data_IF_747491421947
#
_entry.id   IF_747491421947
#
_cell.length_a   1.000
_cell.length_b   1.000
_cell.length_c   1.000
_cell.angle_alpha   90.00
_cell.angle_beta   90.00
_cell.angle_gamma   90.00
#
_symmetry.space_group_name_H-M   'P 1'
#
loop_
_entity.id
_entity.type
_entity.pdbx_description
1 polymer ?
#
# COMPACT_ATOMS: atom_id res chain seq x y z
N UNK A 1 7.56 -44.46 39.87
CA UNK A 1 6.40 -44.14 40.41
C UNK A 1 5.75 -43.51 39.16
N UNK A 2 5.30 -43.57 38.18
CA UNK A 2 4.68 -42.80 37.10
C UNK A 2 2.84 -42.56 37.01
N UNK A 3 3.07 -41.21 37.56
CA UNK A 3 1.10 -40.63 37.64
C UNK A 3 0.79 -40.68 36.44
N UNK A 4 -0.63 -41.56 36.30
CA UNK A 4 -1.81 -41.16 35.42
C UNK A 4 -2.29 -40.16 35.49
N UNK A 5 -2.95 -39.28 34.17
CA UNK A 5 -3.21 -38.07 34.07
C UNK A 5 -4.45 -38.67 33.08
N UNK A 6 -5.54 -38.65 33.58
CA UNK A 6 -6.57 -38.70 32.99
C UNK A 6 -7.25 -38.03 31.74
N UNK A 7 -7.63 -38.55 30.96
CA UNK A 7 -8.83 -38.06 29.87
C UNK A 7 -9.65 -37.05 29.75
N UNK A 8 -9.63 -36.33 29.09
CA UNK A 8 -11.56 -35.14 28.99
C UNK A 8 -12.77 -36.33 28.84
N UNK A 9 -13.63 -35.47 29.56
CA UNK A 9 -14.65 -35.96 29.17
C UNK A 9 -14.97 -35.54 28.08
N UNK A 10 -16.11 -36.15 27.02
CA UNK A 10 -16.74 -36.50 26.22
C UNK A 10 -17.99 -35.16 26.06
N UNK A 11 -17.45 -34.80 25.33
CA UNK A 11 -19.13 -33.30 25.21
C UNK A 11 -20.31 -34.06 24.11
N UNK A 12 -21.62 -33.84 25.10
CA UNK A 12 -22.57 -34.40 24.22
C UNK A 12 -22.89 -33.32 23.00
N UNK A 13 -22.56 -33.77 21.67
CA UNK A 13 -22.94 -33.00 20.70
C UNK A 13 -24.59 -33.14 20.38
N UNK A 14 -25.15 -31.91 19.90
CA UNK A 14 -26.90 -32.05 19.98
C UNK A 14 -27.47 -32.93 18.48
N UNK A 15 -28.54 -32.95 18.56
CA UNK A 15 -28.84 -33.72 17.02
C UNK A 15 -29.05 -32.80 16.01
N UNK A 16 -28.32 -33.35 15.08
CA UNK A 16 -28.69 -32.34 13.75
C UNK A 16 -30.48 -32.42 13.23
N UNK A 17 -30.69 -31.48 12.74
CA UNK A 17 -32.28 -30.94 12.71
C UNK A 17 -32.44 -31.97 11.23
N UNK A 18 -33.85 -32.26 10.98
CA UNK A 18 -34.25 -33.40 10.01
C UNK A 18 -34.38 -32.44 8.51
N UNK A 19 -33.73 -33.07 8.22
CA UNK A 19 -33.67 -32.70 6.31
C UNK A 19 -35.45 -32.39 6.01
N UNK A 20 -35.10 -31.26 5.56
CA UNK A 20 -36.77 -30.69 5.03
C UNK A 20 -36.81 -31.77 3.62
N UNK A 21 -37.58 -32.65 3.36
CA UNK A 21 -38.27 -33.42 1.76
C UNK A 21 -38.61 -31.85 1.08
N UNK A 22 -37.92 -31.92 0.17
CA UNK A 22 -38.26 -31.28 -1.16
C UNK A 22 -39.25 -31.70 -1.97
N UNK A 23 -40.55 -31.10 -1.95
CA UNK A 23 -41.32 -32.07 -3.12
C UNK A 23 -41.11 -31.48 -4.22
N UNK A 24 -41.46 -32.01 -5.37
CA UNK A 24 -41.04 -32.81 -6.55
C UNK A 24 -41.87 -30.90 -7.11
N UNK A 25 -40.91 -30.01 -7.81
CA UNK A 25 -41.35 -29.18 -8.92
C UNK A 25 -42.67 -29.37 -9.97
N UNK A 26 -43.68 -29.00 -9.95
CA UNK A 26 -44.53 -29.62 -11.06
C UNK A 26 -44.14 -29.07 -12.73
N UNK A 27 -44.38 -30.03 -13.86
CA UNK A 27 -43.80 -29.75 -15.11
C UNK A 27 -44.36 -28.39 -15.78
N UNK A 28 -44.01 -28.28 -16.70
CA UNK A 28 -44.04 -27.07 -17.32
C UNK A 28 -45.20 -27.92 -18.50
N UNK A 29 -46.76 -27.10 -18.51
CA UNK A 29 -48.03 -27.99 -19.39
C UNK A 29 -47.06 -27.71 -20.84
N UNK A 30 -47.20 -28.94 -21.47
CA UNK A 30 -47.05 -29.05 -22.92
C UNK A 30 -48.52 -28.76 -23.40
N UNK A 31 -48.46 -27.56 -24.32
CA UNK A 31 -49.71 -27.62 -25.34
C UNK A 31 -49.13 -27.44 -27.00
N UNK A 32 -49.51 -28.64 -27.59
CA UNK A 32 -49.85 -28.46 -28.80
C UNK A 32 -48.56 -27.92 -29.93
N UNK A 33 -48.45 -29.25 -30.48
CA UNK A 33 -47.51 -29.30 -31.70
C UNK A 33 -49.57 -29.08 -32.48
N UNK A 34 -49.15 -29.00 -33.67
CA UNK A 34 -49.31 -28.47 -35.16
C UNK A 34 -49.17 -27.31 -35.63
N UNK A 35 -48.60 -27.33 -36.67
CA UNK A 35 -49.09 -26.53 -38.42
C UNK A 35 -47.81 -25.78 -39.07
N UNK A 36 -47.32 -26.31 -39.97
CA UNK A 36 -46.37 -25.89 -40.52
C UNK A 36 -46.62 -24.77 -41.54
N UNK A 37 -46.14 -23.69 -41.37
CA UNK A 37 -46.30 -22.73 -42.62
C UNK A 37 -45.31 -21.98 -42.35
N UNK A 38 -44.30 -21.50 -43.91
CA UNK A 38 -43.40 -20.53 -43.96
C UNK A 38 -44.05 -19.28 -44.08
N UNK A 39 -42.58 -18.03 -43.36
CA UNK A 39 -42.49 -16.93 -43.79
C UNK A 39 -42.34 -15.83 -42.84
N UNK A 40 -41.84 -14.96 -42.62
CA UNK A 40 -42.15 -13.87 -41.32
C UNK A 40 -41.21 -13.75 -40.37
N UNK A 41 -40.54 -12.80 -40.75
CA UNK A 41 -39.74 -11.77 -38.94
C UNK A 41 -40.71 -11.52 -38.21
N UNK A 42 -40.68 -11.95 -37.33
CA UNK A 42 -41.74 -11.30 -35.80
C UNK A 42 -41.22 -9.80 -36.26
N UNK A 43 -42.15 -8.95 -36.39
CA UNK A 43 -42.35 -7.72 -35.88
C UNK A 43 -42.39 -7.00 -34.73
N UNK A 44 -41.69 -6.25 -34.45
CA UNK A 44 -41.77 -5.87 -33.02
C UNK A 44 -43.02 -5.04 -32.90
N UNK A 45 -43.15 -5.05 -31.43
CA UNK A 45 -44.68 -4.56 -30.82
C UNK A 45 -44.47 -3.17 -30.77
N UNK A 46 -44.42 -1.85 -31.60
CA UNK A 46 -44.56 -0.70 -31.44
C UNK A 46 -45.91 -0.44 -30.30
N UNK A 47 -45.36 -0.52 -29.13
CA UNK A 47 -45.95 -0.13 -28.04
C UNK A 47 -45.78 -0.01 -26.54
N UNK A 48 -44.63 -0.52 -26.20
CA UNK A 48 -44.13 -0.19 -24.60
C UNK A 48 -42.77 0.41 -24.39
N UNK A 49 -42.40 1.29 -25.34
CA UNK A 49 -41.66 2.41 -25.36
C UNK A 49 -41.23 3.39 -24.43
N UNK A 50 -42.81 3.59 -23.76
CA UNK A 50 -43.19 4.93 -23.33
C UNK A 50 -42.78 4.58 -21.62
N UNK A 51 -42.44 3.61 -21.21
CA UNK A 51 -42.61 3.36 -19.61
C UNK A 51 -41.27 3.75 -19.08
N UNK A 52 -40.10 3.08 -19.69
CA UNK A 52 -38.64 2.93 -19.36
C UNK A 52 -37.45 3.77 -19.45
N UNK A 53 -38.30 5.08 -19.94
CA UNK A 53 -37.65 6.31 -20.81
C UNK A 53 -36.87 7.14 -19.76
N UNK A 54 -37.02 6.79 -18.20
CA UNK A 54 -36.54 7.42 -16.88
C UNK A 54 -35.20 7.01 -16.49
N UNK A 55 -34.99 6.09 -17.05
CA UNK A 55 -33.75 5.09 -16.72
C UNK A 55 -32.24 5.88 -17.45
N UNK A 56 -31.49 6.56 -17.14
CA UNK A 56 -29.97 6.61 -17.59
C UNK A 56 -29.20 4.88 -18.08
N UNK A 57 -29.41 4.49 -18.88
CA UNK A 57 -29.06 3.64 -19.58
C UNK A 57 -27.74 3.54 -19.43
N UNK A 58 -26.88 3.11 -18.72
CA UNK A 58 -25.28 3.22 -18.59
C UNK A 58 -24.66 2.64 -20.39
N UNK A 59 -24.67 4.03 -21.08
CA UNK A 59 -23.99 3.45 -22.79
C UNK A 59 -23.17 3.11 -22.56
N UNK A 60 -22.21 1.72 -22.22
CA UNK A 60 -20.98 1.24 -22.68
C UNK A 60 -20.91 1.05 -23.59
N UNK A 61 -20.05 1.84 -24.48
CA UNK A 61 -19.30 1.79 -25.39
C UNK A 61 -18.49 0.94 -25.41
N UNK A 62 -18.68 -0.15 -26.31
CA UNK A 62 -17.65 -1.54 -25.37
C UNK A 62 -16.52 -1.07 -26.81
N UNK A 63 -16.47 -0.67 -28.00
CA UNK A 63 -15.72 -0.20 -29.25
C UNK A 63 -14.80 0.74 -28.86
N UNK A 64 -15.02 2.13 -28.26
CA UNK A 64 -14.28 2.84 -27.82
C UNK A 64 -13.30 2.25 -25.81
N UNK A 65 -12.52 1.81 -25.81
CA UNK A 65 -11.76 1.98 -24.31
C UNK A 65 -11.35 3.20 -24.33
N UNK A 66 -12.03 4.07 -23.84
CA UNK A 66 -11.59 5.31 -23.12
C UNK A 66 -10.62 5.13 -21.96
N UNK A 67 -9.96 3.89 -21.54
CA UNK A 67 -9.03 3.64 -20.62
C UNK A 67 -8.35 4.93 -19.67
N UNK A 68 -7.59 5.10 -20.95
CA UNK A 68 -6.73 6.56 -20.57
C UNK A 68 -7.46 7.57 -19.92
N UNK A 69 -8.56 7.99 -20.77
CA UNK A 69 -9.78 8.95 -19.53
C UNK A 69 -9.79 8.42 -18.69
N UNK A 70 -10.43 7.03 -18.37
CA UNK A 70 -11.24 6.91 -17.06
C UNK A 70 -10.24 6.79 -15.85
N UNK A 71 -8.75 6.41 -16.23
CA UNK A 71 -7.42 6.39 -15.79
C UNK A 71 -7.49 7.77 -14.93
N UNK A 72 -7.03 8.70 -15.57
CA UNK A 72 -7.05 10.24 -15.79
C UNK A 72 -8.06 10.31 -14.76
N UNK A 73 -9.42 10.33 -15.15
CA UNK A 73 -10.68 10.76 -14.36
C UNK A 73 -9.96 10.14 -12.79
N UNK A 74 -10.27 8.99 -12.83
CA UNK A 74 -9.73 8.06 -11.56
C UNK A 74 -8.45 8.68 -10.67
N UNK A 75 -7.31 9.08 -10.78
CA UNK A 75 -6.31 9.72 -10.35
C UNK A 75 -7.09 11.07 -10.15
N UNK A 76 -7.25 12.12 -11.04
CA UNK A 76 -7.75 13.28 -10.53
C UNK A 76 -9.27 13.18 -9.98
N UNK A 77 -9.92 12.74 -9.73
CA UNK A 77 -10.70 12.74 -8.67
C UNK A 77 -10.09 12.01 -7.01
N UNK A 78 -9.27 11.09 -7.79
CA UNK A 78 -9.13 10.68 -6.26
C UNK A 78 -8.06 11.58 -5.35
N UNK A 79 -6.74 12.26 -6.25
CA UNK A 79 -6.44 13.24 -5.56
C UNK A 79 -7.19 14.80 -4.95
N UNK A 80 -7.98 14.73 -5.75
CA UNK A 80 -8.95 15.90 -5.71
C UNK A 80 -9.71 15.77 -4.36
N UNK A 81 -9.62 14.20 -4.33
CA UNK A 81 -10.97 14.19 -3.06
C UNK A 81 -9.75 13.41 -1.76
N UNK A 82 -8.65 14.18 -1.72
CA UNK A 82 -7.56 13.43 -0.67
C UNK A 82 -8.11 14.16 0.69
N UNK A 83 -9.06 14.97 0.83
CA UNK A 83 -9.69 15.06 2.48
C UNK A 83 -10.51 13.53 2.79
N UNK A 84 -10.91 13.07 1.72
CA UNK A 84 -11.66 11.79 2.14
C UNK A 84 -10.57 10.61 2.44
N UNK A 85 -9.54 10.74 1.59
CA UNK A 85 -8.13 9.52 1.96
C UNK A 85 -7.84 9.93 2.91
N UNK A 86 -7.38 11.08 3.67
CA UNK A 86 -7.21 11.58 4.75
C UNK A 86 -8.40 10.95 5.78
N UNK A 87 -8.99 11.08 5.69
CA UNK A 87 -10.16 11.04 6.90
C UNK A 87 -10.08 9.20 7.04
N UNK A 88 -10.26 8.26 5.95
CA UNK A 88 -10.26 6.92 5.74
C UNK A 88 -9.35 6.64 6.58
N UNK A 89 -7.95 7.49 6.33
CA UNK A 89 -6.80 7.25 6.79
C UNK A 89 -6.79 7.36 8.68
N UNK A 90 -7.09 8.08 8.94
CA UNK A 90 -7.33 9.26 10.23
C UNK A 90 -8.18 8.05 10.96
N UNK A 91 -9.26 7.24 10.14
CA UNK A 91 -10.24 6.10 10.97
C UNK A 91 -9.61 5.07 11.21
N UNK A 92 -8.66 4.58 9.94
CA UNK A 92 -7.43 3.15 10.13
C UNK A 92 -6.93 3.38 10.99
N UNK A 93 -6.12 4.53 11.95
CA UNK A 93 -4.92 4.82 12.82
C UNK A 93 -6.06 4.73 14.38
N UNK A 94 -7.17 5.28 14.45
CA UNK A 94 -7.87 5.14 15.26
C UNK A 94 -8.34 3.93 15.60
N UNK A 95 -9.15 3.39 14.82
CA UNK A 95 -9.21 1.77 14.76
C UNK A 95 -8.39 0.78 15.25
N UNK A 96 -6.77 0.97 14.67
CA UNK A 96 -5.99 0.17 14.62
C UNK A 96 -5.26 0.41 16.16
N UNK A 97 -5.21 1.52 17.33
CA UNK A 97 -5.28 1.92 18.02
C UNK A 97 -6.78 2.12 19.28
N UNK A 98 -7.94 1.28 18.52
CA UNK A 98 -8.54 1.55 19.76
C UNK A 98 -8.96 0.52 20.75
N UNK A 99 -8.77 0.43 21.85
CA UNK A 99 -8.89 -0.30 23.71
C UNK A 99 -7.71 -0.34 23.58
N UNK A 100 -6.41 0.42 22.89
CA UNK A 100 -5.51 0.38 23.87
C UNK A 100 -4.99 1.62 24.64
N UNK A 101 -3.98 0.87 25.48
CA UNK A 101 -3.78 1.62 27.03
C UNK A 101 -2.83 2.93 26.88
N UNK A 102 -1.83 2.56 25.76
CA UNK A 102 -0.44 3.05 25.86
C UNK A 102 -1.08 3.62 24.17
N UNK A 103 -1.61 2.91 23.28
CA UNK A 103 -1.70 3.75 22.04
C UNK A 103 -0.66 3.42 21.23
N UNK A 104 -0.92 4.43 20.07
CA UNK A 104 0.48 4.99 19.18
C UNK A 104 1.99 5.60 19.49
N UNK A 105 1.84 5.41 21.67
CA UNK A 105 3.02 5.94 22.13
C UNK A 105 3.81 4.30 22.04
N UNK A 106 3.41 3.17 22.22
CA UNK A 106 4.09 1.74 22.05
C UNK A 106 4.69 1.67 20.65
N UNK A 107 4.32 2.46 19.35
CA UNK A 107 4.75 2.38 17.95
C UNK A 107 6.20 2.92 18.02
N UNK A 108 6.15 4.04 19.03
CA UNK A 108 7.47 4.98 18.95
C UNK A 108 8.25 4.49 20.25
N UNK A 109 7.85 4.16 20.68
CA UNK A 109 8.69 3.71 22.25
C UNK A 109 9.70 2.74 21.45
N UNK A 110 8.63 1.25 20.71
CA UNK A 110 9.84 0.60 20.06
C UNK A 110 10.80 0.67 19.11
N UNK A 111 10.46 1.90 18.01
CA UNK A 111 11.42 2.30 17.42
C UNK A 111 12.51 3.00 17.93
N UNK A 112 11.93 3.73 19.41
CA UNK A 112 13.26 4.09 19.89
C UNK A 112 14.40 3.33 20.77
N UNK A 113 13.71 2.30 20.75
CA UNK A 113 14.44 1.01 21.62
C UNK A 113 15.85 0.67 20.68
N UNK A 114 14.52 0.36 19.13
CA UNK A 114 15.28 -0.35 17.74
C UNK A 114 16.41 0.58 17.62
N UNK A 115 16.08 2.41 17.63
CA UNK A 115 17.15 2.69 17.10
C UNK A 115 18.36 3.19 18.03
N UNK A 116 18.29 3.22 19.80
CA UNK A 116 19.05 3.24 20.45
C UNK A 116 20.15 1.43 20.71
N UNK A 117 19.59 0.66 20.60
CA UNK A 117 20.08 -0.76 20.48
C UNK A 117 20.82 -0.71 19.40
N UNK A 118 20.17 -1.04 18.20
CA UNK A 118 21.37 -1.14 16.54
C UNK A 118 21.82 0.03 16.87
N UNK A 119 21.80 1.54 16.99
CA UNK A 119 23.24 2.70 17.07
C UNK A 119 24.06 1.97 17.74
N UNK A 120 23.97 2.10 19.15
CA UNK A 120 25.14 0.95 19.88
C UNK A 120 25.79 0.46 19.50
N UNK A 121 25.32 -0.92 19.17
CA UNK A 121 25.61 -1.94 18.40
C UNK A 121 26.71 -1.92 17.32
N UNK A 122 25.76 -1.25 16.46
CA UNK A 122 26.68 -0.79 15.19
C UNK A 122 27.52 0.28 15.12
N UNK A 123 27.85 1.32 16.12
CA UNK A 123 28.53 1.97 16.53
C UNK A 123 29.67 1.29 16.86
N UNK A 124 29.58 0.46 17.87
CA UNK A 124 30.71 -0.53 18.50
C UNK A 124 31.30 -1.58 17.55
N UNK A 125 30.29 -1.90 16.87
CA UNK A 125 30.94 -2.81 15.50
C UNK A 125 32.07 -2.21 14.70
N UNK A 126 31.52 -1.02 14.37
CA UNK A 126 32.11 -0.02 13.17
C UNK A 126 33.30 0.41 14.00
N UNK A 127 33.60 0.46 15.07
CA UNK A 127 34.15 1.68 16.07
C UNK A 127 34.36 3.33 15.53
N UNK A 128 32.96 3.14 15.34
CA UNK A 128 33.00 4.73 15.16
C UNK A 128 31.54 5.20 16.30
N UNK A 129 32.38 6.84 16.66
CA UNK A 129 31.57 7.69 17.80
C UNK A 129 30.24 7.36 17.59
N UNK A 130 29.72 7.08 18.62
CA UNK A 130 27.93 7.07 18.88
C UNK A 130 27.29 8.31 18.72
N UNK A 131 27.57 9.55 18.93
CA UNK A 131 27.33 10.93 18.59
C UNK A 131 27.09 11.39 16.93
N UNK A 132 28.44 10.73 16.35
CA UNK A 132 28.18 10.90 15.07
C UNK A 132 27.48 9.70 13.88
N UNK A 133 26.86 8.33 14.57
CA UNK A 133 26.44 7.55 14.12
C UNK A 133 25.14 7.32 14.76
N UNK A 134 24.52 7.87 15.47
CA UNK A 134 23.20 7.82 16.63
C UNK A 134 22.06 8.82 15.17
N UNK A 135 22.65 9.67 14.77
CA UNK A 135 21.62 10.60 13.88
C UNK A 135 21.27 9.80 12.77
N UNK A 136 22.23 9.71 12.21
CA UNK A 136 22.49 8.65 10.90
C UNK A 136 21.29 7.64 11.09
N UNK A 137 21.60 6.40 11.87
CA UNK A 137 20.54 5.12 12.18
C UNK A 137 19.05 5.52 12.52
N UNK A 138 18.67 7.04 12.86
CA UNK A 138 17.82 7.36 13.84
C UNK A 138 17.33 7.73 12.33
N UNK A 139 17.38 8.58 11.38
CA UNK A 139 17.49 8.84 10.26
C UNK A 139 16.57 7.74 9.19
N UNK A 140 17.82 7.11 9.11
CA UNK A 140 17.61 5.77 8.15
C UNK A 140 16.68 4.76 8.43
N UNK A 141 16.75 4.46 9.87
CA UNK A 141 15.18 3.59 10.39
C UNK A 141 14.04 3.65 10.40
N UNK A 142 13.82 5.12 10.85
CA UNK A 142 12.50 5.68 10.18
C UNK A 142 12.35 5.87 8.53
N UNK A 143 12.92 6.34 8.38
CA UNK A 143 12.78 6.45 6.64
C UNK A 143 12.32 5.24 6.19
N UNK A 144 13.30 3.90 6.44
CA UNK A 144 12.97 2.94 6.04
C UNK A 144 12.18 1.60 6.60
N UNK A 145 12.20 2.32 8.03
CA UNK A 145 10.09 1.57 8.40
C UNK A 145 9.36 1.78 7.58
N UNK A 146 9.06 3.60 7.17
CA UNK A 146 8.05 4.16 6.75
C UNK A 146 7.95 3.38 5.07
N UNK A 147 8.93 3.31 4.29
CA UNK A 147 8.84 2.40 3.15
C UNK A 147 8.36 1.18 2.88
N UNK A 148 8.89 0.49 4.16
CA UNK A 148 8.84 -1.28 4.37
C UNK A 148 7.16 -1.12 4.86
N UNK A 149 6.45 -0.42 5.07
CA UNK A 149 5.39 -0.25 5.60
C UNK A 149 4.13 0.02 4.74
N UNK A 150 4.38 0.93 3.58
CA UNK A 150 3.64 1.24 2.92
C UNK A 150 3.91 0.28 1.78
N UNK A 151 5.26 0.03 1.27
CA UNK A 151 5.05 -1.34 0.40
C UNK A 151 4.21 -2.85 0.92
N UNK A 152 4.31 -2.95 2.06
CA UNK A 152 3.85 -4.31 2.89
C UNK A 152 2.34 -3.80 2.49
N UNK A 153 2.35 -2.89 3.29
CA UNK A 153 0.67 -2.70 3.17
C UNK A 153 0.05 -2.25 2.17
N UNK A 154 0.32 -1.66 1.04
CA UNK A 154 0.02 -1.75 -0.35
C UNK A 154 -0.10 -2.64 -0.73
N UNK A 155 0.08 -4.02 -0.92
CA UNK A 155 -0.02 -5.56 -1.39
C UNK A 155 -1.42 -5.86 -0.87
N UNK A 156 -1.97 -5.49 0.33
CA UNK A 156 -3.51 -5.84 0.40
C UNK A 156 -4.06 -4.63 0.41
N UNK A 157 -3.51 -3.31 0.01
CA UNK A 157 -4.43 -1.83 0.31
C UNK A 157 -6.16 -2.20 -0.02
N UNK A 158 -6.21 -2.80 -1.59
CA UNK A 158 -7.15 -2.91 -2.49
C UNK A 158 -7.97 -3.88 -2.16
N UNK A 159 -7.35 -5.40 -1.42
CA UNK A 159 -8.09 -6.38 -0.86
C UNK A 159 -8.94 -5.98 0.27
N UNK A 160 -8.02 -5.17 1.07
CA UNK A 160 -8.94 -5.19 2.42
C UNK A 160 -10.10 -4.21 2.65
N UNK A 161 -10.05 -3.61 1.03
CA UNK A 161 -11.20 -2.56 0.64
C UNK A 161 -12.42 -3.38 0.04
N UNK A 162 -12.33 -4.67 -0.23
CA UNK A 162 -13.12 -5.19 -1.07
C UNK A 162 -14.30 -4.51 -0.71
N UNK A 163 -15.19 -4.76 0.16
CA UNK A 163 -16.59 -4.25 0.77
C UNK A 163 -16.72 -2.86 0.57
N UNK A 164 -16.12 -2.11 0.25
CA UNK A 164 -16.25 -0.71 -0.36
C UNK A 164 -16.13 -0.85 -1.35
N UNK A 165 -15.28 -1.23 -2.52
CA UNK A 165 -14.99 -1.48 -3.65
C UNK A 165 -16.34 -1.82 -4.11
N UNK A 166 -16.99 -3.01 -3.85
CA UNK A 166 -18.66 -3.58 -4.50
C UNK A 166 -19.65 -3.02 -4.24
N UNK A 167 -19.53 -1.94 -3.10
CA UNK A 167 -20.75 -1.06 -2.78
C UNK A 167 -21.02 0.28 -3.31
N UNK A 168 -19.81 0.68 -3.18
CA UNK A 168 -19.53 2.27 -3.28
C UNK A 168 -18.53 2.26 -4.69
N UNK A 169 -18.50 3.52 -5.84
CA UNK A 169 -18.34 3.82 -6.55
C UNK A 169 -17.10 4.83 -6.17
N UNK A 170 -16.42 4.18 -4.85
CA UNK A 170 -14.97 5.36 -5.08
C UNK A 170 -13.73 4.86 -6.31
N UNK A 171 -12.94 6.18 -6.27
CA UNK A 171 -12.01 5.93 -7.09
C UNK A 171 -10.45 5.38 -6.65
N UNK A 172 -10.18 4.22 -7.30
CA UNK A 172 -9.39 3.32 -6.80
C UNK A 172 -8.46 3.92 -6.24
N UNK A 173 -7.44 4.92 -6.33
CA UNK A 173 -6.25 6.09 -6.39
C UNK A 173 -6.65 6.05 -4.81
N UNK A 174 -8.04 6.59 -4.46
CA UNK A 174 -8.23 7.05 -2.61
C UNK A 174 -8.16 5.99 -1.95
N UNK A 175 -8.54 4.38 -2.50
CA UNK A 175 -7.69 3.34 -1.53
C UNK A 175 -6.41 3.44 -1.21
N UNK A 176 -5.55 3.35 -1.97
CA UNK A 176 -4.19 3.66 -2.44
C UNK A 176 -3.58 4.93 -1.41
N UNK A 177 -4.51 6.17 -2.09
CA UNK A 177 -3.82 6.97 -1.13
C UNK A 177 -4.31 7.50 0.43
N UNK A 178 -5.16 6.80 0.87
CA UNK A 178 -5.33 6.16 2.35
C UNK A 178 -4.35 5.18 2.98
N UNK A 179 -3.97 4.14 2.09
CA UNK A 179 -2.89 3.21 2.50
C UNK A 179 -1.45 4.74 2.53
N UNK A 180 -1.02 5.18 1.53
CA UNK A 180 0.22 6.24 1.81
C UNK A 180 -0.01 7.04 3.29
N UNK A 181 -1.06 7.74 3.06
CA UNK A 181 -1.05 8.66 3.95
C UNK A 181 -1.08 8.33 5.28
N UNK A 182 -1.83 6.64 5.46
CA UNK A 182 -2.32 6.36 7.02
C UNK A 182 -0.49 6.18 7.56
N UNK A 183 0.68 5.71 6.76
CA UNK A 183 1.73 5.45 6.73
C UNK A 183 2.86 6.68 6.74
N UNK A 184 2.02 7.54 6.07
CA UNK A 184 2.77 8.81 6.36
C UNK A 184 2.79 9.29 7.68
N UNK A 185 1.52 9.22 8.16
CA UNK A 185 0.50 9.57 9.32
C UNK A 185 1.45 8.82 10.87
N UNK A 186 1.53 7.79 10.57
CA UNK A 186 2.52 6.85 11.53
C UNK A 186 3.72 6.86 11.23
N UNK A 187 4.62 7.12 10.43
CA UNK A 187 5.96 7.65 10.49
C UNK A 187 6.17 8.99 11.06
N UNK A 188 5.12 10.24 10.98
CA UNK A 188 5.18 11.42 11.79
C UNK A 188 5.30 10.85 12.86
N UNK A 189 4.87 10.08 13.69
CA UNK A 189 4.70 9.70 15.39
C UNK A 189 6.28 9.84 15.69
N UNK A 190 7.04 9.27 15.05
CA UNK A 190 8.65 8.99 15.33
C UNK A 190 9.02 10.48 14.59
N UNK A 191 8.94 11.27 14.44
CA UNK A 191 9.81 12.57 14.35
C UNK A 191 10.31 12.90 15.96
N UNK A 192 9.44 12.96 17.07
CA UNK A 192 10.25 12.91 18.03
C UNK A 192 11.35 12.46 18.31
N UNK A 193 11.98 11.27 18.02
CA UNK A 193 12.89 10.78 18.46
C UNK A 193 13.97 11.07 17.30
N UNK A 194 13.92 11.50 16.28
CA UNK A 194 14.68 12.23 15.69
C UNK A 194 15.41 13.77 16.37
N UNK A 195 14.39 14.30 16.84
CA UNK A 195 14.46 15.91 17.52
C UNK A 195 15.49 15.20 18.45
N UNK A 196 14.83 14.12 19.61
CA UNK A 196 15.48 13.85 20.84
C UNK A 196 17.09 13.54 19.97
N UNK A 197 17.40 12.47 19.52
CA UNK A 197 18.49 12.03 18.96
C UNK A 197 19.55 13.73 18.65
N UNK A 198 19.10 14.36 17.74
CA UNK A 198 19.39 15.70 17.40
C UNK A 198 20.08 16.38 18.52
N UNK A 199 19.20 16.69 19.17
CA UNK A 199 19.18 17.44 20.51
C UNK A 199 20.65 16.83 21.28
N UNK A 200 20.35 15.76 21.82
CA UNK A 200 21.50 14.68 21.91
C UNK A 200 22.67 14.70 21.09
N UNK A 201 22.83 14.83 20.05
CA UNK A 201 23.93 14.30 19.61
C UNK A 201 24.52 16.18 18.96
N UNK A 202 23.56 17.00 19.08
CA UNK A 202 24.54 18.52 19.27
C UNK A 202 24.23 18.68 17.09
N UNK A 203 23.80 17.66 16.49
CA UNK A 203 23.67 17.32 15.36
C UNK A 203 22.54 18.50 14.43
N UNK A 204 22.31 19.42 14.40
CA UNK A 204 21.32 20.18 13.65
C UNK A 204 21.16 20.27 12.14
N UNK A 205 20.32 20.13 11.07
CA UNK A 205 20.10 20.46 10.53
C UNK A 205 20.48 22.19 10.11
N UNK A 206 20.58 22.60 9.34
CA UNK A 206 21.62 23.87 8.82
C UNK A 206 20.60 24.32 7.85
N UNK A 207 20.92 25.59 6.72
CA UNK A 207 19.91 25.58 6.08
C UNK A 207 19.82 24.80 4.74
N UNK A 208 21.03 23.92 4.84
CA UNK A 208 20.91 22.95 3.72
C UNK A 208 19.11 22.05 3.97
N UNK A 209 19.36 21.84 5.54
CA UNK A 209 18.11 21.23 5.11
C UNK A 209 17.07 20.83 4.47
N UNK A 210 16.34 21.98 4.32
CA UNK A 210 15.40 22.56 3.46
C UNK A 210 15.50 20.93 2.38
N UNK A 211 16.66 21.00 1.84
CA UNK A 211 16.63 20.10 0.59
C UNK A 211 16.30 18.58 0.82
N UNK A 212 15.84 18.54 2.01
CA UNK A 212 14.92 17.46 2.76
C UNK A 212 13.30 17.59 2.28
N UNK A 213 12.82 18.73 1.64
CA UNK A 213 11.28 18.46 1.50
C UNK A 213 10.83 17.89 -0.15
N UNK A 214 12.15 18.73 -0.99
CA UNK A 214 12.37 17.88 -2.15
C UNK A 214 12.19 16.45 -2.31
N UNK A 215 13.33 15.70 -1.42
CA UNK A 215 12.93 14.42 -0.94
C UNK A 215 12.20 13.81 -0.77
N UNK A 216 11.44 14.57 0.39
CA UNK A 216 10.21 14.25 0.70
C UNK A 216 9.14 13.77 -0.06
N UNK A 217 9.18 14.86 -1.08
CA UNK A 217 8.31 15.14 -2.31
C UNK A 217 8.29 13.55 -2.77
N UNK A 218 9.98 13.23 -3.72
CA UNK A 218 10.20 12.41 -4.23
C UNK A 218 10.23 10.84 -3.70
N UNK A 219 9.81 11.15 -2.33
CA UNK A 219 9.65 9.13 -1.49
C UNK A 219 8.25 9.35 -1.03
N UNK A 220 7.06 10.15 -1.20
CA UNK A 220 5.85 10.30 -1.34
C UNK A 220 4.94 9.97 -2.42
N UNK A 221 5.94 10.60 -3.53
CA UNK A 221 5.09 10.14 -5.09
C UNK A 221 6.06 8.82 -5.40
N UNK A 222 7.12 8.55 -5.06
CA UNK A 222 7.26 7.12 -5.14
C UNK A 222 6.33 6.05 -4.63
N UNK A 223 6.45 6.24 -3.42
CA UNK A 223 5.56 5.56 -2.38
C UNK A 223 4.14 5.54 -2.97
N UNK A 224 3.47 6.45 -3.72
CA UNK A 224 2.68 5.98 -4.26
C UNK A 224 2.06 5.41 -5.22
N UNK A 225 3.27 5.90 -6.12
CA UNK A 225 3.50 4.59 -7.20
C UNK A 225 3.44 3.35 -7.31
N UNK A 226 4.48 3.47 -6.99
CA UNK A 226 4.34 1.46 -5.46
C UNK A 226 3.73 0.80 -5.39
N UNK A 227 2.89 1.80 -4.31
CA UNK A 227 1.83 1.62 -3.68
C UNK A 227 0.28 1.06 -5.10
N UNK A 228 0.38 1.78 -5.63
CA UNK A 228 -0.40 1.76 -6.24
C UNK A 228 -0.26 0.18 -7.63
N UNK A 229 0.85 0.13 -7.65
CA UNK A 229 1.08 -0.65 -8.54
C UNK A 229 1.22 -2.07 -8.05
N UNK A 230 1.73 -2.21 -6.62
CA UNK A 230 1.59 -3.43 -5.70
C UNK A 230 -0.17 -4.02 -5.47
N UNK A 231 -0.87 -2.65 -4.88
CA UNK A 231 -1.79 -3.23 -4.16
C UNK A 231 -2.83 -3.89 -6.00
N UNK A 232 -2.36 -2.97 -7.40
CA UNK A 232 -3.09 -4.14 -7.91
C UNK A 232 -2.18 -5.94 -8.59
N UNK A 233 -1.17 -5.58 -8.42
CA UNK A 233 -0.05 -6.53 -8.17
C UNK A 233 -1.25 -8.07 -7.66
N UNK A 234 -0.95 -7.23 -6.42
CA UNK A 234 -1.06 -8.45 -5.51
C UNK A 234 -2.79 -8.78 -4.98
N UNK A 235 -3.57 -7.86 -5.62
CA UNK A 235 -5.00 -8.10 -6.29
C UNK A 235 -5.28 -9.48 -6.84
N UNK A 236 -4.39 -8.94 -8.28
CA UNK A 236 -4.28 -10.22 -8.86
C UNK A 236 -3.69 -11.84 -8.64
N UNK A 237 -2.36 -11.71 -7.61
CA UNK A 237 -1.65 -12.56 -7.47
C UNK A 237 -1.51 -12.70 -6.31
N UNK A 238 -2.11 -13.38 -5.02
CA UNK A 238 -1.75 -12.77 -3.70
C UNK A 238 -0.82 -13.65 -3.06
N UNK A 239 0.51 -14.64 -3.97
CA UNK A 239 1.69 -15.01 -3.65
C UNK A 239 2.83 -14.06 -3.63
N UNK A 240 2.37 -12.76 -4.44
CA UNK A 240 3.34 -11.89 -5.04
C UNK A 240 3.78 -10.74 -3.16
N UNK A 241 2.40 -11.03 -2.43
CA UNK A 241 3.05 -10.11 -1.27
C UNK A 241 3.90 -10.58 -0.53
N UNK A 242 3.89 -12.16 0.03
CA UNK A 242 4.79 -12.81 0.82
C UNK A 242 6.76 -12.76 0.19
N UNK A 243 6.61 -12.88 -1.35
CA UNK A 243 7.78 -12.61 -2.41
C UNK A 243 8.38 -10.73 -1.90
N UNK A 244 7.28 -9.96 -1.93
CA UNK A 244 7.71 -8.71 -1.66
C UNK A 244 8.09 -8.42 -0.32
N UNK A 245 7.40 -9.16 0.67
CA UNK A 245 8.12 -8.81 1.81
C UNK A 245 9.39 -9.46 2.10
N UNK A 246 9.58 -10.57 1.89
CA UNK A 246 11.01 -11.29 1.44
C UNK A 246 11.83 -10.16 0.77
N UNK A 247 11.69 -9.81 -0.40
CA UNK A 247 12.81 -8.34 -0.93
C UNK A 247 12.62 -7.36 -0.49
N UNK A 248 11.97 -7.06 0.46
CA UNK A 248 11.75 -5.75 1.10
C UNK A 248 12.93 -6.20 2.25
N UNK A 249 13.20 -7.17 3.00
CA UNK A 249 14.14 -7.56 3.65
C UNK A 249 15.10 -7.81 3.22
N UNK A 250 15.69 -8.08 2.10
CA UNK A 250 16.88 -8.29 1.58
C UNK A 250 17.40 -6.55 1.43
N UNK A 251 16.37 -6.24 0.89
CA UNK A 251 16.96 -5.18 0.45
C UNK A 251 17.27 -3.98 1.39
N UNK A 252 16.77 -4.42 2.60
CA UNK A 252 17.09 -3.93 4.29
C UNK A 252 18.38 -3.59 4.06
N UNK A 253 19.48 -5.24 4.04
CA UNK A 253 20.49 -5.29 4.31
C UNK A 253 21.74 -4.72 2.53
N UNK A 254 20.76 -4.76 2.06
CA UNK A 254 21.75 -4.18 0.40
C UNK A 254 21.43 -2.56 0.67
N UNK A 255 20.80 -1.74 0.97
CA UNK A 255 20.87 -0.52 1.46
C UNK A 255 21.47 -0.20 2.58
N UNK A 256 22.18 0.92 2.39
CA UNK A 256 23.08 1.87 3.64
C UNK A 256 22.47 2.48 4.65
N UNK A 257 21.47 1.27 5.61
CA UNK A 257 20.26 1.85 6.45
C UNK A 257 21.05 1.72 8.00
N UNK A 258 21.37 0.62 8.12
CA UNK A 258 22.58 0.16 9.44
C UNK A 258 23.93 0.53 9.09
N UNK A 259 24.42 0.95 8.02
CA UNK A 259 25.64 1.34 8.12
C UNK A 259 25.71 2.22 6.89
N UNK A 260 27.29 3.03 7.09
CA UNK A 260 27.69 4.33 6.47
C UNK A 260 27.77 4.11 4.86
N UNK A 261 27.80 4.78 4.04
CA UNK A 261 28.20 4.92 2.66
C UNK A 261 29.33 4.36 2.05
N UNK A 262 30.31 5.18 3.29
CA UNK A 262 31.72 5.64 3.37
C UNK A 262 32.78 4.28 3.40
N UNK A 263 31.86 3.09 4.26
CA UNK A 263 32.10 1.89 4.68
C UNK A 263 32.62 0.92 3.06
N UNK A 264 32.15 1.19 1.85
CA UNK A 264 32.09 0.57 0.71
C UNK A 264 33.44 0.70 0.03
N UNK A 265 33.94 1.64 0.35
CA UNK A 265 35.40 2.47 -0.45
C UNK A 265 34.90 2.79 -1.95
N UNK A 266 35.79 2.12 -3.13
CA UNK A 266 35.80 2.32 -4.15
C UNK A 266 34.27 1.33 -4.68
N UNK A 267 33.06 0.55 -3.66
CA UNK A 267 31.73 -0.25 -3.89
C UNK A 267 31.26 0.77 -3.97
N UNK A 268 31.29 1.90 -3.16
CA UNK A 268 29.84 2.87 -3.70
C UNK A 268 29.79 3.19 -4.54
N UNK A 269 30.06 3.36 -5.73
CA UNK A 269 30.11 3.38 -7.21
C UNK A 269 28.62 2.89 -7.65
N UNK A 270 27.98 1.87 -7.05
CA UNK A 270 27.05 0.97 -7.45
C UNK A 270 26.05 1.62 -6.65
N UNK A 271 25.71 2.53 -5.53
CA UNK A 271 25.14 3.06 -4.55
C UNK A 271 23.67 3.59 -5.13
N UNK A 272 23.98 4.51 -6.18
CA UNK A 272 23.17 5.27 -7.23
C UNK A 272 22.22 4.44 -7.67
N UNK A 273 22.06 3.14 -7.87
CA UNK A 273 21.60 2.31 -8.70
C UNK A 273 20.50 1.85 -8.21
N UNK A 274 20.73 1.66 -6.53
CA UNK A 274 19.83 1.39 -5.51
C UNK A 274 18.61 2.91 -5.47
N UNK A 275 17.31 2.00 -5.54
CA UNK A 275 16.12 3.12 -5.48
C UNK A 275 15.90 3.28 -4.23
N UNK A 276 16.29 2.34 -3.12
CA UNK A 276 15.82 2.93 -1.91
C UNK A 276 16.64 3.18 -0.92
N UNK A 277 18.16 3.29 -1.45
CA UNK A 277 19.48 4.06 -1.17
C UNK A 277 18.57 5.23 -1.29
N UNK A 278 18.89 5.90 -3.06
CA UNK A 278 18.53 7.29 -3.51
C UNK A 278 17.71 8.11 -2.99
N UNK A 279 16.30 6.86 -2.70
CA UNK A 279 14.96 7.93 -2.11
C UNK A 279 15.25 8.61 -0.61
N UNK A 280 15.93 7.57 0.31
CA UNK A 280 16.54 7.92 1.42
C UNK A 280 17.49 8.84 1.98
N UNK A 281 18.33 9.35 0.63
CA UNK A 281 19.37 9.88 0.92
C UNK A 281 19.21 11.20 0.49
N UNK A 282 18.40 11.43 -0.32
CA UNK A 282 17.61 12.33 -0.69
C UNK A 282 17.31 13.52 0.94
N UNK A 283 16.44 12.63 1.41
CA UNK A 283 16.26 13.17 3.01
C UNK A 283 17.59 13.14 3.50
N UNK A 284 18.10 12.12 4.23
CA UNK A 284 18.84 11.85 5.16
C UNK A 284 20.07 12.58 5.20
N UNK A 285 20.56 12.90 3.88
CA UNK A 285 22.10 13.74 3.76
C UNK A 285 21.67 15.44 4.11
N UNK A 286 20.56 15.99 3.56
CA UNK A 286 20.15 17.19 4.17
C UNK A 286 20.02 16.97 5.57
N UNK A 287 19.37 16.25 6.23
CA UNK A 287 18.92 16.42 7.47
C UNK A 287 20.11 16.32 8.60
N UNK A 288 21.34 15.55 8.21
CA UNK A 288 22.79 15.17 8.53
C UNK A 288 23.81 16.64 8.22
N UNK A 289 22.81 17.34 7.88
CA UNK A 289 24.02 18.55 6.91
C UNK A 289 24.61 18.15 6.01
N UNK A 290 24.92 17.05 5.38
CA UNK A 290 25.75 16.33 4.52
C UNK A 290 24.97 16.78 2.88
N UNK A 291 26.13 17.17 2.30
CA UNK A 291 26.12 17.64 0.91
C UNK A 291 25.47 16.46 0.12
N UNK A 292 24.10 16.25 -0.79
CA UNK A 292 24.18 14.63 -1.51
C UNK A 292 24.45 15.46 -3.41
N UNK A 293 25.50 14.32 -3.42
CA UNK A 293 25.98 14.46 -4.79
C UNK A 293 24.25 14.69 -6.00
N UNK A 294 25.32 15.03 -6.86
CA UNK A 294 23.57 15.92 -8.01
C UNK A 294 23.36 13.77 -8.53
N UNK A 295 24.29 12.85 -8.35
CA UNK A 295 23.87 11.93 -9.40
C UNK A 295 22.94 11.45 -8.47
N UNK A 296 22.73 11.26 -7.17
CA UNK A 296 22.12 10.64 -6.22
C UNK A 296 20.62 11.04 -6.73
N UNK A 297 20.62 12.52 -6.64
CA UNK A 297 19.28 13.09 -7.10
C UNK A 297 18.43 13.01 -8.37
N UNK A 298 19.35 12.84 -9.31
CA UNK A 298 18.83 12.16 -10.80
C UNK A 298 18.58 11.22 -10.68
N UNK A 299 19.70 10.19 -9.72
CA UNK A 299 18.84 8.72 -9.75
C UNK A 299 17.61 8.27 -9.10
N UNK A 300 17.48 9.31 -7.98
CA UNK A 300 15.84 9.58 -7.54
C UNK A 300 14.77 9.80 -8.05
N UNK A 301 15.18 11.21 -9.09
CA UNK A 301 14.29 11.57 -10.05
C UNK A 301 13.84 10.49 -10.70
N UNK A 302 14.99 9.85 -11.81
CA UNK A 302 14.84 9.18 -12.63
C UNK A 302 13.88 7.75 -12.27
N UNK A 303 14.23 7.11 -10.80
CA UNK A 303 13.52 5.81 -10.31
C UNK A 303 11.88 6.60 -9.93
N UNK A 304 11.78 7.83 -9.69
CA UNK A 304 10.44 8.24 -8.92
C UNK A 304 9.67 8.57 -10.65
N UNK A 305 10.51 8.91 -11.75
CA UNK A 305 9.58 8.66 -13.00
C UNK A 305 8.96 7.42 -13.70
N UNK A 306 9.76 6.52 -13.35
CA UNK A 306 10.26 5.36 -13.85
C UNK A 306 8.69 4.53 -13.04
N UNK A 307 8.91 4.55 -11.77
CA UNK A 307 8.19 4.17 -10.70
C UNK A 307 6.23 4.88 -11.33
N UNK A 308 6.37 5.89 -11.48
CA UNK A 308 5.29 6.90 -11.92
C UNK A 308 4.43 6.27 -13.39
N UNK A 309 5.64 6.09 -14.52
CA UNK A 309 5.47 5.37 -15.82
C UNK A 309 5.05 4.27 -15.82
N UNK A 310 5.54 3.49 -15.23
CA UNK A 310 5.40 1.86 -14.95
C UNK A 310 3.98 1.66 -14.41
N UNK A 311 3.65 2.50 -13.11
CA UNK A 311 2.20 2.59 -12.37
C UNK A 311 0.84 2.93 -13.33
N UNK A 312 1.41 3.97 -13.83
CA UNK A 312 0.53 4.57 -14.93
C UNK A 312 0.18 3.88 -15.37
N UNK A 313 0.98 3.11 -16.63
CA UNK A 313 0.65 2.44 -17.72
C UNK A 313 -0.13 1.17 -17.36
N UNK A 314 0.42 0.46 -16.43
CA UNK A 314 0.08 -0.88 -15.52
C UNK A 314 -2.08 -0.34 -15.19
N UNK A 315 -1.89 0.92 -14.15
CA UNK A 315 -3.39 1.25 -14.23
C UNK A 315 -4.23 1.29 -15.82
N UNK A 316 -3.95 2.12 -16.50
CA UNK A 316 -4.91 2.38 -17.41
C UNK A 316 -5.32 1.26 -17.96
N UNK A 317 -4.23 0.25 -18.18
CA UNK A 317 -4.18 -1.01 -18.62
C UNK A 317 -5.39 -2.04 -17.98
N UNK A 318 -4.71 -2.43 -16.77
CA UNK A 318 -5.93 -3.42 -15.61
C UNK A 318 -6.80 -2.51 -14.86
N UNK A 319 -7.26 -1.18 -14.53
CA UNK A 319 -7.88 -0.60 -14.11
C UNK A 319 -9.50 -1.21 -13.53
N UNK A 320 -10.10 -1.28 -14.92
CA UNK A 320 -11.65 -2.01 -15.25
C UNK A 320 -11.57 -3.54 -14.82
N UNK A 321 -10.22 -3.76 -14.35
CA UNK A 321 -10.64 -5.68 -13.85
C UNK A 321 -10.26 -5.57 -12.45
N UNK A 322 -9.51 -4.44 -11.69
CA UNK A 322 -9.65 -4.34 -10.12
C UNK A 322 -10.84 -5.06 -9.33
N UNK A 323 -11.82 -4.65 -9.40
CA UNK A 323 -12.85 -5.04 -9.11
C UNK A 323 -13.30 -6.37 -9.39
N UNK A 324 -12.63 -7.31 -10.00
CA UNK A 324 -12.79 -8.87 -10.16
C UNK A 324 -11.56 -9.15 -9.33
N UNK A 325 -10.58 -8.78 -9.31
CA UNK A 325 -9.46 -9.11 -8.72
C UNK A 325 -9.70 -9.20 -7.07
N UNK A 326 -10.00 -8.22 -6.96
CA UNK A 326 -10.95 -8.11 -5.37
C UNK A 326 -11.68 -8.80 -4.95
#
# INVERSE_FOLDING_TARGET
MPGAATAPPEGHLPPAPPAAQAGPLPPPGGRGADGASRGGAPARPEGETGLLAGGSFYECDASQPRRLERAMADLGTGLRRWRLAFALAWLDIRNRYRGSVIGPLWLTLSTAIMVVGLGVLYAALFKLPLVQFLPFVAVSLILWNMINQIVSEACGSLIAAEGIIRQLTLPYTTHVLRCVLRNIGVAAHSLPIILVVFAFCGTWPGLGGLMALPGLLLLVLNSFAVAMLLGMVCARFRDIAPIVASVMQIAFFLSPVLWKPELLGRHAVWLPLNPAYTLMETMRGPLLGEPVSTLVWLSAVSFTVLACAASFAFFVRFRGRIAFWV
#
